data_IF_341817955700
#
_entry.id   IF_341817955700
#
_cell.length_a   1.000
_cell.length_b   1.000
_cell.length_c   1.000
_cell.angle_alpha   90.00
_cell.angle_beta   90.00
_cell.angle_gamma   90.00
#
_symmetry.space_group_name_H-M   'P 1'
#
loop_
_entity.id
_entity.type
_entity.pdbx_description
1 polymer ?
#
# COMPACT_ATOMS: atom_id res chain seq x y z
N UNK A 1 7.59 10.43 6.16
CA UNK A 1 6.26 9.96 5.45
C UNK A 1 5.47 10.98 4.38
N UNK A 2 4.89 11.35 4.87
CA UNK A 2 3.90 12.03 3.34
C UNK A 2 4.66 12.22 2.54
N UNK A 3 5.82 12.89 2.18
CA UNK A 3 5.98 13.92 1.41
C UNK A 3 6.89 12.34 0.19
N UNK A 4 7.42 11.27 0.84
CA UNK A 4 7.57 10.06 0.44
C UNK A 4 6.58 9.20 -0.20
N UNK A 5 6.05 9.15 0.63
CA UNK A 5 4.30 8.51 -0.21
C UNK A 5 3.74 9.26 -1.49
N UNK A 6 3.65 10.54 -1.40
CA UNK A 6 3.35 11.35 -2.31
C UNK A 6 4.00 10.89 -3.68
N UNK A 7 5.29 11.12 -3.74
CA UNK A 7 5.84 11.25 -4.89
C UNK A 7 5.93 9.48 -5.13
N UNK A 8 5.76 8.44 -4.44
CA UNK A 8 5.57 7.33 -4.37
C UNK A 8 4.41 6.76 -5.72
N UNK A 9 3.41 7.80 -5.13
CA UNK A 9 2.20 7.20 -5.65
C UNK A 9 1.26 8.15 -7.05
N UNK A 10 2.66 9.32 -6.78
CA UNK A 10 2.18 10.59 -8.03
C UNK A 10 3.48 9.66 -9.31
N UNK A 11 4.23 9.08 -9.02
CA UNK A 11 4.78 8.04 -9.79
C UNK A 11 4.06 7.15 -10.39
N UNK A 12 3.60 6.17 -9.91
CA UNK A 12 2.57 5.37 -10.28
C UNK A 12 1.47 5.85 -10.97
N UNK A 13 0.47 7.07 -10.73
CA UNK A 13 -0.10 7.56 -11.40
C UNK A 13 0.27 8.19 -12.55
N UNK A 14 2.07 8.55 -12.72
CA UNK A 14 2.44 9.18 -14.17
C UNK A 14 2.57 7.70 -14.87
N UNK A 15 2.64 6.80 -14.30
CA UNK A 15 3.00 5.58 -15.03
C UNK A 15 1.68 4.86 -16.10
N UNK A 16 0.45 4.96 -14.73
CA UNK A 16 -0.62 5.02 -15.27
C UNK A 16 -1.62 5.53 -16.18
N UNK A 17 -1.23 6.43 -16.32
CA UNK A 17 -1.43 7.67 -17.27
C UNK A 17 -0.62 7.07 -18.54
N UNK A 18 0.13 7.16 -18.77
CA UNK A 18 1.03 6.80 -19.57
C UNK A 18 0.42 5.69 -20.50
N UNK A 19 0.70 4.72 -19.62
CA UNK A 19 0.04 2.92 -20.04
C UNK A 19 -1.68 3.60 -20.92
N UNK A 20 -2.64 4.18 -20.40
CA UNK A 20 -3.61 4.34 -20.87
C UNK A 20 -3.79 5.38 -21.82
N UNK A 21 -2.81 5.90 -22.20
CA UNK A 21 -2.55 6.82 -23.55
C UNK A 21 -2.36 6.13 -24.42
N UNK A 22 -0.94 5.05 -24.00
CA UNK A 22 -0.88 4.24 -24.73
C UNK A 22 -1.95 3.27 -25.38
N UNK A 23 -2.63 2.20 -24.58
CA UNK A 23 -3.32 1.50 -25.12
C UNK A 23 -4.25 2.53 -26.19
N UNK A 24 -5.07 4.09 -25.69
CA UNK A 24 -6.13 4.55 -26.54
C UNK A 24 -5.14 4.92 -27.68
N UNK A 25 -3.90 4.51 -27.98
CA UNK A 25 -3.35 4.80 -29.17
C UNK A 25 -3.40 3.68 -29.96
N UNK A 26 -3.23 2.62 -29.49
CA UNK A 26 -3.35 0.81 -29.95
C UNK A 26 -5.06 0.71 -30.29
N UNK A 27 -5.70 1.08 -29.78
CA UNK A 27 -7.44 0.52 -29.70
C UNK A 27 -7.77 1.30 -31.03
N UNK A 28 -7.31 2.47 -30.52
CA UNK A 28 -7.50 3.85 -32.32
C UNK A 28 -6.65 3.12 -33.55
N UNK A 29 -5.45 2.16 -33.53
CA UNK A 29 -4.58 1.75 -34.70
C UNK A 29 -4.80 0.14 -35.11
N UNK A 30 -4.60 -0.36 -34.09
CA UNK A 30 -4.77 -1.74 -33.94
C UNK A 30 -5.81 -2.84 -33.64
N UNK A 31 -7.15 -2.36 -33.93
CA UNK A 31 -8.47 -2.85 -33.19
C UNK A 31 -8.38 -4.06 -33.07
N UNK A 32 -8.37 -4.67 -33.89
CA UNK A 32 -8.31 -6.33 -34.84
C UNK A 32 -7.17 -6.99 -33.88
N UNK A 33 -6.14 -6.13 -33.28
CA UNK A 33 -5.31 -6.88 -32.43
C UNK A 33 -5.82 -6.66 -30.87
N UNK A 34 -6.26 -5.96 -30.77
CA UNK A 34 -6.44 -5.28 -29.23
C UNK A 34 -7.10 -6.43 -29.01
N UNK A 35 -8.50 -6.59 -29.71
CA UNK A 35 -9.67 -7.32 -29.71
C UNK A 35 -9.24 -9.05 -29.60
N UNK A 36 -8.42 -9.20 -30.09
CA UNK A 36 -7.44 -10.77 -30.33
C UNK A 36 -6.70 -10.63 -28.79
N UNK A 37 -5.90 -9.52 -28.23
CA UNK A 37 -5.27 -9.19 -27.16
C UNK A 37 -6.40 -9.57 -25.83
N UNK A 38 -7.16 -8.94 -25.90
CA UNK A 38 -8.42 -9.12 -24.95
C UNK A 38 -8.62 -10.46 -25.30
N UNK A 39 -9.19 -11.19 -25.73
CA UNK A 39 -9.94 -12.48 -26.05
C UNK A 39 -8.80 -13.47 -25.27
N UNK A 40 -7.57 -13.20 -25.58
CA UNK A 40 -6.44 -13.91 -25.11
C UNK A 40 -6.13 -14.14 -23.57
N UNK A 41 -6.42 -12.82 -23.22
CA UNK A 41 -6.71 -12.76 -21.57
C UNK A 41 -7.52 -13.86 -20.73
N UNK A 42 -8.89 -13.54 -21.61
CA UNK A 42 -9.93 -14.51 -21.17
C UNK A 42 -9.67 -15.85 -21.38
N UNK A 43 -8.68 -16.41 -22.55
CA UNK A 43 -8.52 -17.74 -22.94
C UNK A 43 -7.27 -18.46 -21.51
N UNK A 44 -6.61 -17.46 -21.11
CA UNK A 44 -5.49 -17.81 -20.04
C UNK A 44 -6.12 -17.49 -18.68
N UNK A 45 -7.62 -17.51 -18.67
CA UNK A 45 -8.16 -17.31 -17.56
C UNK A 45 -9.33 -18.78 -17.58
N UNK A 46 -9.37 -19.26 -18.76
CA UNK A 46 -9.97 -20.56 -18.52
C UNK A 46 -11.37 -20.90 -19.60
N UNK A 47 -11.45 -19.62 -20.37
CA UNK A 47 -12.67 -18.99 -21.30
C UNK A 47 -12.37 -19.83 -22.94
N UNK A 48 -13.20 -20.13 -23.10
CA UNK A 48 -13.00 -21.33 -24.48
C UNK A 48 -12.94 -19.84 -25.69
N UNK A 49 -11.94 -20.51 -26.42
CA UNK A 49 -11.68 -19.55 -27.28
C UNK A 49 -12.61 -19.00 -27.93
N UNK A 50 -14.22 -19.59 -28.75
CA UNK A 50 -14.82 -18.81 -29.40
C UNK A 50 -15.86 -17.98 -28.29
N UNK A 51 -15.43 -18.62 -27.07
CA UNK A 51 -16.29 -17.48 -25.86
C UNK A 51 -15.92 -16.22 -25.84
N UNK A 52 -14.36 -16.70 -25.51
CA UNK A 52 -13.42 -15.12 -25.18
C UNK A 52 -13.69 -14.13 -26.32
N UNK A 53 -13.54 -14.84 -27.32
CA UNK A 53 -13.90 -13.52 -28.50
C UNK A 53 -15.47 -12.60 -28.57
N UNK A 54 -16.13 -13.60 -27.98
CA UNK A 54 -17.77 -12.39 -27.95
C UNK A 54 -17.52 -12.12 -26.56
N UNK A 55 -17.01 -12.68 -25.49
CA UNK A 55 -16.13 -11.72 -24.45
C UNK A 55 -16.00 -10.58 -24.69
N UNK A 56 -14.53 -10.32 -25.73
CA UNK A 56 -13.98 -9.30 -26.03
C UNK A 56 -14.76 -8.54 -26.69
N UNK A 57 -15.65 -8.89 -27.61
CA UNK A 57 -16.58 -8.16 -28.58
C UNK A 57 -17.86 -7.17 -27.53
N UNK A 58 -18.15 -8.08 -26.71
CA UNK A 58 -18.91 -7.62 -25.71
C UNK A 58 -18.20 -6.04 -24.80
N UNK A 59 -17.69 -6.44 -24.03
CA UNK A 59 -16.77 -5.78 -23.41
C UNK A 59 -15.92 -4.17 -24.22
N UNK A 60 -15.62 -4.45 -25.32
CA UNK A 60 -15.12 -3.46 -26.16
C UNK A 60 -16.31 -2.39 -26.89
N UNK A 61 -17.37 -3.23 -26.97
CA UNK A 61 -18.32 -2.13 -27.50
C UNK A 61 -19.16 -1.41 -26.30
N UNK A 62 -18.38 -2.29 -25.15
CA UNK A 62 -19.58 -1.03 -24.11
C UNK A 62 -18.12 -0.22 -23.42
N UNK A 63 -16.82 -0.24 -23.23
CA UNK A 63 -15.65 -0.09 -22.74
C UNK A 63 -14.60 -0.42 -23.30
N UNK A 64 -14.03 -0.46 -24.31
CA UNK A 64 -12.69 -0.71 -24.79
C UNK A 64 -11.61 -0.44 -23.99
N UNK A 65 -11.66 1.11 -23.75
CA UNK A 65 -10.25 1.42 -23.13
C UNK A 65 -10.47 0.94 -21.42
N UNK A 66 -11.82 1.05 -21.01
CA UNK A 66 -12.06 0.59 -19.29
C UNK A 66 -12.24 -0.94 -19.36
N UNK A 67 -12.09 -1.96 -20.31
CA UNK A 67 -11.67 -3.53 -20.71
C UNK A 67 -10.30 -3.12 -20.45
N UNK A 68 -9.58 -2.89 -21.64
CA UNK A 68 -8.10 -3.26 -21.72
C UNK A 68 -7.51 -2.55 -20.06
N UNK A 69 -7.93 -1.59 -19.51
CA UNK A 69 -7.32 -1.14 -18.35
C UNK A 69 -7.28 -1.50 -17.58
N UNK A 70 -8.52 -2.02 -17.20
CA UNK A 70 -8.81 -3.19 -16.00
C UNK A 70 -8.20 -4.45 -16.10
N UNK A 71 -8.53 -5.26 -17.49
CA UNK A 71 -8.07 -6.77 -17.20
C UNK A 71 -6.60 -7.35 -18.22
N UNK A 72 -6.09 -6.56 -18.30
CA UNK A 72 -4.67 -6.28 -19.48
C UNK A 72 -3.80 -5.28 -18.11
N UNK A 73 -4.29 -4.08 -17.69
CA UNK A 73 -2.92 -3.15 -17.04
C UNK A 73 -3.65 -3.34 -15.50
N UNK A 74 -4.78 -4.02 -15.40
CA UNK A 74 -4.88 -4.42 -13.76
C UNK A 74 -5.64 -2.56 -12.83
N UNK A 75 -5.52 -1.50 -14.01
CA UNK A 75 -6.08 -0.03 -13.36
C UNK A 75 -7.90 -0.56 -13.47
N UNK A 76 -8.18 -0.23 -12.17
CA UNK A 76 -9.48 -0.07 -12.26
C UNK A 76 -9.58 0.84 -10.78
N UNK A 77 -11.13 1.34 -10.35
CA UNK A 77 -11.52 2.61 -9.81
C UNK A 77 -10.82 2.61 -7.88
N UNK A 78 -10.85 1.12 -8.02
CA UNK A 78 -10.24 0.65 -6.58
C UNK A 78 -8.90 0.87 -6.64
N UNK A 79 -7.82 0.41 -7.51
CA UNK A 79 -6.52 0.60 -7.64
C UNK A 79 -5.84 2.04 -8.17
N UNK A 80 -6.95 2.73 -8.76
CA UNK A 80 -6.03 3.88 -9.54
C UNK A 80 -5.23 4.50 -8.18
N UNK A 81 -4.32 4.78 -8.74
CA UNK A 81 -2.86 6.09 -7.58
C UNK A 81 -4.04 7.00 -6.97
N UNK A 82 -3.82 7.35 -6.15
CA UNK A 82 -4.55 8.64 -5.71
C UNK A 82 -3.16 9.41 -4.61
N UNK A 83 -2.50 10.42 -5.20
CA UNK A 83 -1.13 10.34 -4.66
C UNK A 83 -1.44 11.36 -3.03
N UNK A 84 -2.25 12.56 -3.24
CA UNK A 84 -2.63 13.32 -2.40
C UNK A 84 -3.62 12.42 -1.23
N UNK A 85 -4.56 11.93 -1.48
CA UNK A 85 -5.12 10.92 -0.54
C UNK A 85 -4.14 9.93 0.36
N UNK A 86 -3.29 9.43 -0.47
CA UNK A 86 -2.19 8.67 0.24
C UNK A 86 -1.46 8.99 1.24
N UNK A 87 -0.69 11.03 0.74
CA UNK A 87 0.07 10.75 1.49
C UNK A 87 -0.55 11.82 2.60
N UNK A 88 -2.07 12.09 2.89
CA UNK A 88 -2.17 12.63 3.99
C UNK A 88 -2.61 11.85 4.99
N UNK A 89 -3.02 10.54 4.26
CA UNK A 89 -3.44 9.28 5.19
C UNK A 89 -2.20 8.67 6.11
N UNK A 90 -1.13 8.54 5.32
CA UNK A 90 -0.06 8.22 5.50
C UNK A 90 0.89 9.37 6.66
N UNK A 91 0.68 10.67 6.44
CA UNK A 91 1.26 11.65 7.61
C UNK A 91 0.22 11.38 8.62
N UNK A 92 -0.84 11.62 8.59
CA UNK A 92 -1.94 11.00 9.48
C UNK A 92 -1.94 9.55 10.44
N UNK A 93 -1.64 8.70 9.81
CA UNK A 93 -1.21 7.38 10.53
C UNK A 93 -0.04 7.62 10.91
N UNK A 94 0.91 7.85 10.46
CA UNK A 94 2.32 8.12 11.30
C UNK A 94 2.31 9.11 12.53
N UNK A 95 1.53 10.45 12.14
CA UNK A 95 1.29 11.38 13.60
C UNK A 95 0.67 10.52 14.68
N UNK A 96 -0.58 9.89 14.45
CA UNK A 96 -1.15 9.31 15.52
C UNK A 96 -0.24 8.18 16.63
N UNK A 97 0.20 7.11 15.46
CA UNK A 97 1.05 6.40 15.74
C UNK A 97 2.35 6.59 16.49
N UNK A 98 2.79 8.27 16.59
CA UNK A 98 3.80 8.81 17.39
C UNK A 98 3.78 9.41 18.60
N UNK A 99 2.53 10.19 18.62
CA UNK A 99 1.81 10.98 19.45
C UNK A 99 1.58 9.80 21.07
N UNK A 100 1.40 8.35 21.02
CA UNK A 100 1.04 7.92 22.41
C UNK A 100 2.59 8.14 22.94
N UNK A 101 3.74 7.68 22.10
CA UNK A 101 4.88 7.46 22.88
C UNK A 101 5.50 8.63 23.24
N UNK A 102 5.53 10.38 22.62
CA UNK A 102 5.42 11.39 22.84
C UNK A 102 4.97 11.73 24.00
N UNK A 103 3.62 11.53 24.33
CA UNK A 103 2.68 11.82 24.95
C UNK A 103 3.50 11.12 26.66
N UNK A 104 4.42 9.80 26.57
CA UNK A 104 4.99 9.67 27.50
C UNK A 104 5.99 9.96 27.70
N UNK A 105 7.08 10.54 26.85
CA UNK A 105 7.94 11.59 27.33
C UNK A 105 7.88 12.56 28.31
N UNK A 106 6.46 13.53 28.10
CA UNK A 106 6.56 14.07 28.43
C UNK A 106 6.17 14.14 30.09
N UNK A 107 5.47 12.99 30.53
CA UNK A 107 4.30 12.59 31.87
C UNK A 107 5.98 11.90 32.49
N UNK A 108 6.90 11.29 32.23
CA UNK A 108 7.91 10.20 32.32
C UNK A 108 8.66 10.77 33.11
N UNK A 109 9.26 10.62 34.85
CA UNK A 109 10.19 10.70 35.24
C UNK A 109 11.73 10.25 34.65
N UNK A 110 12.29 11.50 34.58
CA UNK A 110 13.84 10.71 33.55
C UNK A 110 14.55 9.88 34.26
N UNK A 111 14.44 9.09 35.04
CA UNK A 111 14.92 7.64 36.03
C UNK A 111 14.18 6.14 35.01
N UNK A 112 12.78 6.65 34.62
CA UNK A 112 12.11 5.91 34.04
C UNK A 112 11.62 5.85 32.65
N UNK A 113 12.04 7.09 31.95
CA UNK A 113 11.51 7.37 30.97
C UNK A 113 11.88 6.15 29.58
N UNK A 114 12.95 5.46 29.43
CA UNK A 114 13.31 4.70 28.33
C UNK A 114 12.23 3.70 28.64
N UNK A 115 12.09 3.07 30.00
CA UNK A 115 11.52 2.23 30.11
C UNK A 115 10.10 2.05 29.37
N UNK A 116 9.49 3.52 30.38
CA UNK A 116 8.09 3.67 30.14
C UNK A 116 7.65 4.10 28.69
N UNK A 117 8.09 4.54 27.94
CA UNK A 117 8.25 5.30 26.54
C UNK A 117 7.83 3.78 25.71
N UNK A 118 9.12 2.56 26.02
CA UNK A 118 9.50 1.29 25.07
C UNK A 118 7.60 0.75 25.71
N UNK A 119 7.53 0.26 26.59
CA UNK A 119 6.53 -0.46 27.39
C UNK A 119 5.18 -0.05 27.09
N UNK A 120 5.29 1.63 27.08
CA UNK A 120 3.71 2.26 26.08
C UNK A 120 4.06 2.20 24.57
N UNK A 121 4.97 1.94 24.02
CA UNK A 121 5.07 1.88 22.50
C UNK A 121 4.38 0.72 22.01
N UNK A 122 4.90 -0.46 22.97
CA UNK A 122 5.12 -1.77 22.48
C UNK A 122 3.65 -1.54 22.79
N UNK A 123 2.78 -1.39 24.52
CA UNK A 123 1.48 -1.64 24.07
C UNK A 123 0.34 -1.22 22.93
N UNK A 124 0.69 -0.09 22.35
CA UNK A 124 -0.18 1.01 21.77
C UNK A 124 0.34 0.27 20.08
N UNK A 125 1.30 -0.27 19.90
CA UNK A 125 1.79 -1.14 18.47
C UNK A 125 1.08 -2.27 18.41
N UNK A 126 0.78 -2.57 19.40
CA UNK A 126 0.29 -4.36 19.94
C UNK A 126 -1.81 -3.83 19.70
N UNK A 127 -2.04 -3.06 20.24
CA UNK A 127 -3.43 -2.23 19.87
C UNK A 127 -3.30 -1.81 18.31
N UNK A 128 -2.43 -1.43 17.47
CA UNK A 128 -2.58 -0.99 16.43
C UNK A 128 -2.08 -1.80 15.30
N UNK A 129 -1.69 -3.17 15.39
CA UNK A 129 -1.68 -4.25 14.66
C UNK A 129 -2.56 -4.96 14.87
N UNK A 130 -3.33 -5.45 16.35
CA UNK A 130 -5.15 -5.60 16.43
C UNK A 130 -5.66 -4.83 15.74
N UNK A 131 -6.05 -3.49 15.55
CA UNK A 131 -7.20 -2.81 14.64
C UNK A 131 -6.68 -3.24 13.32
N UNK A 132 -5.91 -2.98 12.85
CA UNK A 132 -4.78 -3.06 11.43
C UNK A 132 -5.27 -4.59 10.85
N UNK A 133 -5.01 -6.11 11.79
CA UNK A 133 -5.32 -6.79 11.71
C UNK A 133 -6.84 -7.11 11.48
N UNK A 134 -7.64 -6.71 12.05
CA UNK A 134 -9.23 -6.65 11.94
C UNK A 134 -9.60 -5.85 10.79
N UNK A 135 -9.15 -4.87 10.90
CA UNK A 135 -9.53 -3.57 9.62
C UNK A 135 -9.08 -4.49 8.11
N UNK A 136 -8.10 -5.12 8.26
CA UNK A 136 -7.88 -6.04 6.75
C UNK A 136 -8.01 -7.52 6.93
N UNK A 137 -8.91 -7.73 7.74
CA UNK A 137 -9.19 -9.25 7.40
C UNK A 137 -8.25 -10.37 7.72
N UNK A 138 -7.26 -10.19 8.70
CA UNK A 138 -5.74 -10.73 8.84
C UNK A 138 -5.75 -11.76 10.00
N UNK A 139 -5.14 -12.77 10.75
CA UNK A 139 -5.12 -13.11 11.76
C UNK A 139 -4.61 -11.69 12.66
N UNK A 140 -5.11 -11.78 14.15
CA UNK A 140 -5.03 -10.74 15.00
C UNK A 140 -4.01 -10.93 15.61
N UNK A 141 -3.47 -12.01 15.81
CA UNK A 141 -2.69 -12.52 17.09
C UNK A 141 -1.05 -12.55 15.63
N UNK A 142 -1.26 -13.08 14.72
CA UNK A 142 -0.27 -12.71 13.95
C UNK A 142 0.70 -11.46 13.94
N UNK A 143 -0.48 -10.76 12.99
CA UNK A 143 -0.44 -9.35 13.26
C UNK A 143 0.31 -8.25 13.97
N UNK A 144 -0.16 -8.65 15.42
CA UNK A 144 -0.14 -8.02 16.50
C UNK A 144 1.95 -8.54 17.36
N UNK A 145 2.16 -9.61 17.22
CA UNK A 145 2.90 -10.46 16.95
C UNK A 145 3.78 -9.81 16.49
N UNK A 146 3.80 -9.74 15.18
CA UNK A 146 4.65 -9.13 13.80
C UNK A 146 4.70 -7.48 14.35
N UNK A 147 3.90 -7.16 14.34
CA UNK A 147 4.45 -5.61 14.38
C UNK A 147 4.75 -5.11 16.02
N UNK A 148 4.96 -6.12 16.59
CA UNK A 148 5.31 -5.75 18.33
C UNK A 148 7.08 -6.15 18.48
N UNK A 149 7.51 -7.55 17.69
CA UNK A 149 8.42 -7.99 17.56
C UNK A 149 9.47 -6.67 16.93
N UNK A 150 9.11 -6.37 15.45
CA UNK A 150 9.79 -5.03 14.73
C UNK A 150 10.14 -4.07 15.83
N UNK A 151 8.67 -3.39 16.67
CA UNK A 151 8.76 -2.68 16.91
C UNK A 151 9.83 -2.88 18.38
N UNK A 152 9.96 -3.48 18.73
CA UNK A 152 11.12 -3.94 20.06
C UNK A 152 11.78 -4.55 19.48
N UNK A 153 12.32 -4.49 18.06
CA UNK A 153 14.11 -5.00 17.69
C UNK A 153 13.84 -3.76 17.10
N UNK A 154 13.62 -2.89 16.69
CA UNK A 154 14.08 -2.09 16.22
C UNK A 154 14.49 -0.68 17.52
N UNK A 155 13.54 -0.51 18.47
CA UNK A 155 14.08 0.57 19.63
C UNK A 155 15.61 -0.62 20.59
N UNK A 156 15.28 -1.94 20.61
CA UNK A 156 16.42 -2.09 21.39
C UNK A 156 17.80 -2.03 20.32
N UNK A 157 17.91 -1.82 19.03
CA UNK A 157 18.74 -1.52 18.05
C UNK A 157 19.08 -0.26 18.22
N UNK A 158 18.03 1.18 17.95
CA UNK A 158 18.40 2.22 18.32
C UNK A 158 18.68 2.53 19.84
N UNK A 159 18.63 1.69 20.60
CA UNK A 159 19.09 2.21 22.05
C UNK A 159 20.22 1.42 22.36
N UNK A 160 20.57 0.20 21.78
CA UNK A 160 22.24 -0.05 21.52
C UNK A 160 23.07 0.80 21.10
N UNK A 161 22.42 1.22 20.05
CA UNK A 161 23.76 2.09 19.09
C UNK A 161 23.94 3.41 20.32
N UNK A 162 22.37 3.92 20.82
CA UNK A 162 22.70 5.29 21.58
C UNK A 162 24.11 4.63 23.00
N UNK A 163 23.72 3.50 23.35
CA UNK A 163 24.80 2.95 24.16
C UNK A 163 26.08 2.96 23.98
N UNK A 164 26.19 2.71 22.61
CA UNK A 164 27.77 2.43 21.97
C UNK A 164 28.43 4.23 21.88
N UNK A 165 27.59 4.90 21.16
CA UNK A 165 28.10 6.10 20.76
C UNK A 165 27.96 6.94 22.29
N UNK A 166 27.01 7.38 23.07
CA UNK A 166 26.80 7.91 24.02
C UNK A 166 28.04 7.95 25.24
N UNK A 167 28.82 6.62 25.22
CA UNK A 167 29.98 6.53 25.56
C UNK A 167 31.00 6.94 25.28
N UNK A 168 31.01 7.96 23.90
CA UNK A 168 32.64 8.10 23.15
C UNK A 168 32.35 10.11 23.50
N UNK A 169 31.53 10.62 24.08
CA UNK A 169 31.51 11.69 24.35
C UNK A 169 31.94 12.00 25.81
#
# INVERSE_FOLDING_TARGET
MAAGEYVSVSSQSDTERADLAREKGELATQPDFERLELADIYVKRGVEPTLALQVADQLMAKDALGAHARDELGISEVTTARPIQAALASAAAFSVGAAMPLAMVLVSPSAWLAATVSVASLLFLAVLGAIGAKAGGANVMRATLRVTFWGALAMALTAGIGAVVGTAI
#
